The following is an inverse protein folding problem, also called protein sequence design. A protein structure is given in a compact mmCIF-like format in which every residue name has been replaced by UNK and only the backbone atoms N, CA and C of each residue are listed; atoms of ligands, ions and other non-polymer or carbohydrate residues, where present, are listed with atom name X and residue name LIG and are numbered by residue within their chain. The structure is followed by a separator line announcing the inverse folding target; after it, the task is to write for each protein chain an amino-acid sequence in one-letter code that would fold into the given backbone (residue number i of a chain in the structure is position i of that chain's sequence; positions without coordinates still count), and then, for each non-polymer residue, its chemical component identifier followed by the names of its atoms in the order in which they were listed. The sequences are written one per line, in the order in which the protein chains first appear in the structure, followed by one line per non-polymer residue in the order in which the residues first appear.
data_IF_745232997718
#
_entry.id   IF_745232997718
#
_cell.length_a   1.000
_cell.length_b   1.000
_cell.length_c   1.000
_cell.angle_alpha   90.00
_cell.angle_beta   90.00
_cell.angle_gamma   90.00
#
_symmetry.space_group_name_H-M   'P 1'
#
loop_
_entity.id
_entity.type
_entity.pdbx_description
1 polymer ?
#
# COMPACT_ATOMS: atom_id res chain seq x y z
N UNK A 1 -38.80 -15.75 -23.98
CA UNK A 1 -37.75 -14.46 -23.55
C UNK A 1 -37.91 -13.66 -22.02
N UNK A 2 -36.83 -13.43 -21.48
CA UNK A 2 -37.31 -12.61 -20.10
C UNK A 2 -36.60 -12.48 -19.75
N UNK A 3 -35.97 -11.77 -19.30
CA UNK A 3 -34.72 -11.17 -18.48
C UNK A 3 -35.12 -9.58 -18.03
N UNK A 4 -36.09 -8.91 -18.30
CA UNK A 4 -36.38 -7.64 -18.11
C UNK A 4 -37.71 -7.54 -16.97
N UNK A 5 -37.75 -8.59 -16.36
CA UNK A 5 -39.18 -8.07 -15.12
C UNK A 5 -38.64 -7.50 -13.84
N UNK A 6 -37.81 -7.23 -13.58
CA UNK A 6 -37.73 -6.96 -12.01
C UNK A 6 -36.03 -5.71 -12.24
N UNK A 7 -36.43 -5.09 -11.07
CA UNK A 7 -34.96 -3.85 -11.00
C UNK A 7 -35.05 -3.72 -9.46
N UNK A 8 -34.01 -4.03 -8.97
CA UNK A 8 -33.72 -3.62 -7.26
C UNK A 8 -32.96 -2.63 -7.29
N UNK A 9 -33.42 -1.87 -6.53
CA UNK A 9 -32.54 -0.36 -6.19
C UNK A 9 -32.24 -0.01 -4.64
N UNK A 10 -31.25 0.24 -4.57
CA UNK A 10 -31.17 0.00 -3.35
C UNK A 10 -30.10 1.26 -2.71
N UNK A 11 -29.75 2.10 -1.60
CA UNK A 11 -28.73 3.07 -1.69
C UNK A 11 -27.52 2.71 -1.58
N UNK A 12 -26.51 3.25 -1.26
CA UNK A 12 -25.30 3.42 -1.09
C UNK A 12 -25.11 4.40 0.12
N UNK A 13 -25.26 3.50 1.56
CA UNK A 13 -24.85 3.98 2.80
C UNK A 13 -23.17 4.63 2.66
N UNK A 14 -22.08 4.15 2.69
CA UNK A 14 -21.15 4.93 2.67
C UNK A 14 -20.16 4.68 1.48
N UNK A 15 -19.09 5.31 1.30
CA UNK A 15 -17.62 4.31 0.70
C UNK A 15 -16.59 4.20 0.92
N UNK A 16 -15.66 3.51 1.07
CA UNK A 16 -14.31 2.94 1.77
C UNK A 16 -13.31 3.30 0.71
N UNK A 17 -12.68 4.61 0.98
CA UNK A 17 -11.63 4.96 0.13
C UNK A 17 -10.60 4.69 0.26
N UNK A 18 -9.13 5.04 -0.19
CA UNK A 18 -8.16 4.80 0.24
C UNK A 18 -7.93 6.21 0.85
N UNK A 19 -7.75 6.49 2.05
CA UNK A 19 -7.19 7.93 2.64
C UNK A 19 -5.56 8.36 1.94
N UNK A 20 -5.60 9.63 1.54
CA UNK A 20 -4.64 10.18 1.15
C UNK A 20 -3.70 10.10 2.51
N UNK A 21 -2.37 10.03 2.47
CA UNK A 21 -1.17 9.92 3.56
C UNK A 21 -1.38 11.64 4.29
N UNK A 22 -1.93 12.18 5.07
CA UNK A 22 -1.63 13.56 5.56
C UNK A 22 -0.14 13.04 6.41
N UNK A 23 0.20 11.90 6.97
CA UNK A 23 1.44 11.84 7.63
C UNK A 23 2.84 11.84 6.75
N UNK A 24 3.56 12.91 7.12
CA UNK A 24 5.41 12.32 6.45
C UNK A 24 5.94 11.40 7.00
N UNK A 25 5.82 9.88 6.64
CA UNK A 25 6.41 9.06 6.79
C UNK A 25 8.13 9.28 6.99
N UNK A 26 8.44 9.36 8.17
CA UNK A 26 9.91 9.97 8.20
C UNK A 26 10.48 8.28 8.97
N UNK A 27 11.73 7.76 8.25
CA UNK A 27 12.50 6.94 8.80
C UNK A 27 13.48 7.38 9.83
N UNK A 28 13.10 6.69 10.94
CA UNK A 28 13.98 6.90 12.56
C UNK A 28 15.16 5.94 12.65
N UNK A 29 16.42 6.09 12.96
CA UNK A 29 17.26 4.54 13.35
C UNK A 29 16.91 3.42 13.94
N UNK A 30 15.57 3.52 14.33
CA UNK A 30 15.38 2.07 15.01
C UNK A 30 14.18 0.99 13.72
N UNK A 31 13.62 1.99 12.70
CA UNK A 31 12.50 1.34 11.89
C UNK A 31 13.18 0.74 11.35
N UNK A 32 12.62 -0.79 10.78
CA UNK A 32 12.61 -1.44 9.86
C UNK A 32 13.58 -1.26 8.49
N UNK A 33 14.35 -1.47 8.39
CA UNK A 33 15.18 -1.56 6.57
C UNK A 33 14.30 -0.82 5.57
N UNK A 34 13.45 -2.41 5.72
CA UNK A 34 12.06 -1.93 4.69
C UNK A 34 11.34 -1.07 4.71
N UNK A 35 11.46 -0.17 5.15
CA UNK A 35 10.93 1.41 5.68
C UNK A 35 11.78 2.33 5.01
N UNK A 36 12.79 1.80 4.90
CA UNK A 36 14.01 2.84 4.46
C UNK A 36 13.85 2.56 2.87
N UNK A 37 13.51 1.08 2.43
CA UNK A 37 13.98 0.81 1.32
C UNK A 37 12.61 1.18 0.20
N UNK A 38 11.34 1.88 1.12
CA UNK A 38 10.28 2.23 0.48
C UNK A 38 10.83 3.69 0.04
N UNK A 39 11.09 4.25 0.94
CA UNK A 39 11.44 5.60 1.43
C UNK A 39 12.62 5.99 0.11
N UNK A 40 13.22 5.10 -0.02
CA UNK A 40 14.52 5.30 -0.95
C UNK A 40 13.92 5.17 -2.54
N UNK A 41 12.53 3.73 -2.53
CA UNK A 41 11.65 4.15 -3.89
C UNK A 41 11.27 5.22 -3.77
N UNK A 42 10.64 5.72 -3.12
CA UNK A 42 9.57 7.06 -3.43
C UNK A 42 10.50 8.76 -3.78
N UNK A 43 11.89 8.47 -3.21
CA UNK A 43 12.91 9.81 -3.76
C UNK A 43 13.60 9.34 -5.28
N UNK A 44 13.58 8.44 -5.60
CA UNK A 44 14.49 7.92 -7.06
C UNK A 44 13.23 7.62 -7.79
N UNK A 45 11.30 7.66 -7.46
CA UNK A 45 10.82 7.72 -8.32
C UNK A 45 11.20 8.83 -9.74
N UNK A 46 10.73 8.67 -10.81
CA UNK A 46 11.54 9.31 -11.65
C UNK A 46 10.61 9.00 -13.10
N UNK A 47 10.09 10.00 -13.93
CA UNK A 47 9.36 9.43 -15.50
C UNK A 47 9.65 7.86 -16.13
N UNK A 48 11.59 8.16 -16.31
CA UNK A 48 11.84 6.87 -16.73
C UNK A 48 11.92 5.71 -16.19
N UNK A 49 11.36 5.41 -15.12
CA UNK A 49 11.98 4.41 -13.82
C UNK A 49 10.71 4.36 -13.07
N UNK A 50 9.67 4.56 -13.87
CA UNK A 50 8.07 4.08 -13.17
C UNK A 50 8.32 2.67 -12.96
N UNK A 51 8.17 2.05 -14.32
CA UNK A 51 7.80 0.46 -13.94
C UNK A 51 8.53 -0.14 -13.18
N UNK A 52 9.98 -0.32 -13.32
CA UNK A 52 11.35 -0.59 -12.26
C UNK A 52 10.83 -0.36 -10.60
N UNK A 53 10.40 1.25 -10.56
CA UNK A 53 10.27 1.52 -9.16
C UNK A 53 8.78 1.00 -8.85
N UNK A 54 7.74 0.63 -9.68
CA UNK A 54 6.67 -0.45 -9.35
C UNK A 54 6.92 -1.34 -9.31
N UNK A 55 7.89 -2.44 -9.37
CA UNK A 55 7.89 -3.80 -9.58
C UNK A 55 9.31 -3.65 -7.89
N UNK A 56 9.86 -2.91 -7.64
CA UNK A 56 10.38 -2.92 -6.67
C UNK A 56 9.86 -2.62 -5.23
N UNK A 57 8.60 -1.56 -5.50
CA UNK A 57 8.14 -1.11 -4.77
C UNK A 57 6.97 -2.27 -4.47
N UNK A 58 6.23 -3.04 -5.14
CA UNK A 58 5.38 -4.75 -5.01
C UNK A 58 6.52 -5.67 -4.46
N UNK A 59 7.44 -5.56 -4.44
CA UNK A 59 8.13 -6.75 -4.23
C UNK A 59 8.83 -6.61 -2.51
N UNK A 60 9.03 -5.05 -2.42
CA UNK A 60 8.97 -4.96 -0.77
C UNK A 60 8.26 -5.10 -0.21
N UNK A 61 6.79 -4.75 -0.87
CA UNK A 61 5.24 -4.72 -0.27
C UNK A 61 5.27 -6.51 0.44
N UNK A 62 5.32 -7.13 -0.78
CA UNK A 62 5.48 -8.10 -0.22
C UNK A 62 6.65 -8.99 0.90
N UNK A 63 7.39 -8.90 0.75
CA UNK A 63 8.59 -9.33 1.85
C UNK A 63 8.12 -8.59 3.10
N UNK A 64 7.85 -6.75 2.97
CA UNK A 64 7.41 -6.73 4.26
C UNK A 64 5.96 -7.61 4.91
N UNK A 65 5.25 -7.85 4.02
CA UNK A 65 4.02 -8.96 4.18
C UNK A 65 4.19 -10.35 4.80
N UNK A 66 5.10 -10.86 4.47
CA UNK A 66 6.09 -11.91 4.90
C UNK A 66 6.54 -11.69 5.69
N UNK A 67 7.38 -10.55 6.63
CA UNK A 67 8.40 -10.46 7.85
C UNK A 67 6.94 -10.36 8.63
N UNK A 68 6.16 -9.70 8.61
CA UNK A 68 5.34 -9.96 9.41
C UNK A 68 4.46 -10.59 10.01
N UNK A 69 3.95 -11.78 9.07
CA UNK A 69 3.53 -13.17 8.87
C UNK A 69 4.65 -13.80 9.82
N UNK A 70 5.72 -13.82 9.98
CA UNK A 70 6.90 -14.30 10.50
C UNK A 70 7.18 -13.82 12.18
N UNK A 71 6.33 -12.62 12.48
CA UNK A 71 6.30 -11.50 13.31
C UNK A 71 8.04 -11.18 13.36
N UNK A 72 8.94 -11.00 12.40
CA UNK A 72 9.86 -10.34 12.43
C UNK A 72 9.43 -8.54 12.06
N UNK A 73 8.06 -8.14 11.55
CA UNK A 73 7.89 -6.98 11.37
C UNK A 73 7.03 -6.61 12.64
N UNK A 74 7.11 -5.48 13.00
CA UNK A 74 5.55 -4.77 13.88
C UNK A 74 4.54 -4.11 13.53
N UNK A 75 3.35 -4.10 14.03
CA UNK A 75 2.75 -3.30 13.08
C UNK A 75 2.50 -1.66 12.97
N UNK A 76 3.76 -1.19 13.94
CA UNK A 76 3.88 -0.02 13.27
C UNK A 76 4.94 0.41 12.02
N UNK A 77 5.84 -0.36 11.99
CA UNK A 77 6.76 -0.32 10.65
C UNK A 77 5.63 -0.64 9.30
N UNK A 78 4.71 -1.86 9.73
CA UNK A 78 4.18 -2.31 8.65
C UNK A 78 2.87 -0.89 8.01
N UNK A 79 2.41 0.11 9.26
CA UNK A 79 1.33 1.00 8.74
C UNK A 79 2.40 2.19 8.03
N UNK A 80 3.71 2.42 8.26
CA UNK A 80 4.20 3.16 8.19
C UNK A 80 4.53 2.73 6.55
#
# INVERSE_FOLDING_TARGET
IVAHHSVLVMEAFSSIERTAPKLKVDAVEKDNKLVRDILDVKQRLKRGNRIESLHDIQQIKEESQQMFDLGLLDLESKAK
#
